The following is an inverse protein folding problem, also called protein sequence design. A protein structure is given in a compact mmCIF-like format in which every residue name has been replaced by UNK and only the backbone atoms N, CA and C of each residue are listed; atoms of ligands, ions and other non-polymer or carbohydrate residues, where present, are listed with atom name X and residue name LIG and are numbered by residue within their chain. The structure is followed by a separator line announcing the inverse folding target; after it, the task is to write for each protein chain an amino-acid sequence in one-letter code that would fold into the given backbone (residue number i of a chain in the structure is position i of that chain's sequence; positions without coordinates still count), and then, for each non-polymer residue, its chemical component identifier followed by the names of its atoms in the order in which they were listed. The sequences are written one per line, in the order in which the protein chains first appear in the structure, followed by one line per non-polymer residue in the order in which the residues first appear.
data_IF_953572693457
#
_entry.id   IF_953572693457
#
_cell.length_a   1.000
_cell.length_b   1.000
_cell.length_c   1.000
_cell.angle_alpha   90.00
_cell.angle_beta   90.00
_cell.angle_gamma   90.00
#
_symmetry.space_group_name_H-M   'P 1'
#
loop_
_entity.id
_entity.type
_entity.pdbx_description
1 polymer ?
#
# COMPACT_ATOMS: atom_id res chain seq x y z
N UNK A 1 21.20 -37.23 -22.21
CA UNK A 1 20.10 -36.54 -21.17
C UNK A 1 20.56 -35.40 -20.30
N UNK A 2 21.28 -36.11 -19.12
CA UNK A 2 22.42 -35.07 -18.47
C UNK A 2 23.26 -34.30 -17.92
N UNK A 3 23.79 -34.43 -18.73
CA UNK A 3 25.03 -33.49 -19.60
C UNK A 3 24.31 -32.32 -20.68
N UNK A 4 22.90 -32.77 -21.69
CA UNK A 4 22.69 -31.67 -22.60
C UNK A 4 22.19 -30.87 -21.41
N UNK A 5 21.08 -31.38 -20.88
CA UNK A 5 20.26 -30.57 -19.54
C UNK A 5 20.78 -29.64 -18.89
N UNK A 6 22.40 -30.10 -18.72
CA UNK A 6 23.22 -28.96 -17.15
C UNK A 6 23.70 -28.19 -18.88
N UNK A 7 24.12 -28.17 -19.54
CA UNK A 7 24.49 -27.14 -20.60
C UNK A 7 23.70 -26.86 -20.98
N UNK A 8 22.12 -26.75 -20.87
CA UNK A 8 21.14 -25.95 -21.16
C UNK A 8 20.88 -24.97 -20.01
N UNK A 9 20.70 -25.32 -18.63
CA UNK A 9 20.82 -24.63 -18.01
C UNK A 9 21.76 -23.41 -17.63
N UNK A 10 23.47 -23.96 -17.90
CA UNK A 10 24.75 -22.99 -17.79
C UNK A 10 24.29 -21.88 -18.98
N UNK A 11 23.56 -22.09 -19.90
CA UNK A 11 23.39 -21.00 -21.26
C UNK A 11 22.28 -20.56 -21.03
N UNK A 12 20.96 -20.94 -19.75
CA UNK A 12 19.65 -19.91 -19.72
C UNK A 12 20.24 -19.22 -18.48
N UNK A 13 21.14 -19.78 -17.60
CA UNK A 13 22.05 -18.86 -16.19
C UNK A 13 22.83 -17.80 -17.19
N UNK A 14 23.63 -18.18 -17.95
CA UNK A 14 24.63 -17.22 -18.41
C UNK A 14 24.04 -15.83 -19.21
N UNK A 15 22.81 -16.16 -20.01
CA UNK A 15 21.83 -15.37 -20.90
C UNK A 15 21.13 -14.76 -19.37
N UNK A 16 20.81 -15.10 -18.63
CA UNK A 16 20.07 -14.22 -17.35
C UNK A 16 21.11 -13.37 -16.58
N UNK A 17 22.23 -13.98 -16.13
CA UNK A 17 23.08 -13.21 -15.74
C UNK A 17 23.60 -11.64 -16.33
N UNK A 18 23.74 -11.96 -17.83
CA UNK A 18 23.71 -10.75 -18.56
C UNK A 18 22.94 -9.88 -18.32
N UNK A 19 21.54 -9.95 -18.62
CA UNK A 19 20.63 -9.02 -18.03
C UNK A 19 20.69 -8.98 -16.60
N UNK A 20 20.99 -9.20 -15.59
CA UNK A 20 21.33 -8.55 -14.27
C UNK A 20 22.51 -7.85 -14.49
N UNK A 21 23.54 -8.30 -14.88
CA UNK A 21 24.80 -7.27 -15.10
C UNK A 21 24.50 -5.84 -16.30
N UNK A 22 23.40 -5.70 -16.99
CA UNK A 22 22.83 -4.38 -17.69
C UNK A 22 21.60 -3.80 -17.34
N UNK A 23 20.83 -4.10 -16.10
CA UNK A 23 20.07 -3.73 -15.33
C UNK A 23 21.01 -2.82 -13.89
N UNK A 24 21.73 -3.74 -13.22
CA UNK A 24 22.20 -3.21 -12.23
C UNK A 24 22.55 -1.36 -12.77
N UNK A 25 23.66 -1.04 -13.59
CA UNK A 25 24.53 -0.20 -13.96
C UNK A 25 22.98 0.83 -14.15
N UNK A 26 22.20 0.25 -15.36
CA UNK A 26 20.96 1.05 -15.46
C UNK A 26 20.15 1.93 -13.95
N UNK A 27 19.87 0.76 -13.20
CA UNK A 27 19.05 1.32 -11.97
C UNK A 27 20.20 2.08 -10.99
N UNK A 28 21.31 2.29 -11.19
CA UNK A 28 22.68 3.08 -10.51
C UNK A 28 22.97 4.64 -10.99
N UNK A 29 22.56 4.49 -13.05
CA UNK A 29 22.60 5.76 -13.57
C UNK A 29 21.20 6.66 -13.25
N UNK A 30 20.19 5.72 -13.07
CA UNK A 30 18.69 5.88 -12.98
C UNK A 30 18.57 6.85 -11.28
N UNK A 31 19.60 6.03 -10.32
CA UNK A 31 19.69 6.58 -8.65
C UNK A 31 20.50 7.97 -8.70
N UNK A 32 21.82 8.04 -9.89
CA UNK A 32 22.42 8.94 -9.78
C UNK A 32 21.83 10.27 -10.45
N UNK A 33 21.30 10.23 -11.72
CA UNK A 33 20.20 11.08 -12.52
C UNK A 33 19.13 12.19 -11.25
N UNK A 34 18.41 11.03 -10.88
CA UNK A 34 17.55 11.44 -9.68
C UNK A 34 18.46 12.18 -8.47
N UNK A 35 19.88 12.20 -7.99
CA UNK A 35 20.00 12.65 -6.89
C UNK A 35 20.78 14.11 -7.43
N UNK A 36 21.30 13.72 -8.47
CA UNK A 36 21.80 14.76 -9.56
C UNK A 36 20.77 16.04 -9.75
N UNK A 37 19.73 15.79 -10.25
CA UNK A 37 18.46 16.42 -10.47
C UNK A 37 17.56 17.37 -9.16
N UNK A 38 17.18 16.55 -8.24
CA UNK A 38 17.29 16.53 -6.91
C UNK A 38 18.01 17.98 -6.17
N UNK A 39 19.50 17.59 -6.42
CA UNK A 39 20.31 18.47 -6.04
C UNK A 39 20.36 20.34 -6.96
N UNK A 40 20.29 19.78 -7.98
CA UNK A 40 20.08 20.73 -8.90
C UNK A 40 18.40 22.02 -8.82
N UNK A 41 17.87 21.25 -8.82
CA UNK A 41 16.42 21.60 -7.95
C UNK A 41 16.13 22.60 -7.38
N UNK A 42 17.07 21.89 -6.02
CA UNK A 42 17.30 22.23 -4.40
C UNK A 42 17.90 24.10 -5.18
N UNK A 43 18.59 23.73 -5.48
CA UNK A 43 20.16 25.08 -6.04
C UNK A 43 19.06 26.25 -6.90
N UNK A 44 17.81 26.33 -7.12
CA UNK A 44 17.56 27.07 -8.15
C UNK A 44 16.42 28.20 -7.16
N UNK A 45 17.11 29.26 -6.91
CA UNK A 45 15.75 30.47 -6.02
C UNK A 45 14.62 30.57 -6.61
N UNK A 46 14.25 30.59 -7.79
CA UNK A 46 12.62 30.51 -8.32
C UNK A 46 12.02 29.38 -7.65
N UNK A 47 12.54 27.78 -7.49
CA UNK A 47 12.02 26.72 -7.00
C UNK A 47 11.88 26.73 -5.46
N UNK A 48 13.00 27.86 -4.51
CA UNK A 48 12.92 28.21 -3.20
C UNK A 48 11.96 28.99 -3.03
N UNK A 49 11.25 30.05 -3.92
CA UNK A 49 9.82 30.82 -3.43
C UNK A 49 8.68 29.91 -3.99
N UNK A 50 8.86 29.13 -4.35
CA UNK A 50 7.43 28.57 -4.79
C UNK A 50 7.51 27.69 -3.48
N UNK A 51 8.42 26.59 -3.38
CA UNK A 51 8.75 25.57 -1.79
C UNK A 51 8.14 26.70 -0.77
N UNK A 52 8.68 28.14 -0.77
CA UNK A 52 8.05 28.82 0.57
C UNK A 52 6.77 29.30 0.50
N UNK A 53 6.19 29.30 -0.54
CA UNK A 53 4.55 29.77 -1.34
C UNK A 53 3.63 28.55 -1.12
N UNK A 54 3.93 27.26 -1.38
CA UNK A 54 3.31 26.01 -1.26
C UNK A 54 3.75 25.87 0.55
N UNK A 55 4.63 25.88 1.23
CA UNK A 55 4.77 25.69 2.64
C UNK A 55 3.81 26.43 3.34
N UNK A 56 4.05 27.65 3.27
CA UNK A 56 3.05 28.60 3.79
C UNK A 56 1.33 28.00 3.20
N UNK A 57 1.11 27.94 2.30
CA UNK A 57 -0.25 27.62 1.94
C UNK A 57 -0.96 26.12 2.72
N UNK A 58 0.58 24.86 2.58
CA UNK A 58 0.07 23.82 2.89
C UNK A 58 0.49 24.15 4.83
N UNK A 59 0.92 24.76 5.71
CA UNK A 59 1.17 25.02 6.66
C UNK A 59 -0.50 25.61 7.08
N UNK A 60 -1.06 26.47 6.70
CA UNK A 60 -2.41 27.12 6.96
C UNK A 60 -3.70 26.24 6.81
N UNK A 61 -3.57 24.81 5.59
CA UNK A 61 -4.33 23.74 5.94
C UNK A 61 -3.91 22.95 6.47
N UNK A 62 -2.50 22.59 7.07
CA UNK A 62 -2.07 21.34 8.14
C UNK A 62 -3.04 20.99 9.24
N UNK A 63 -4.01 22.28 9.90
CA UNK A 63 -5.03 21.76 11.07
C UNK A 63 -5.95 20.55 10.51
N UNK A 64 -6.07 20.48 8.64
CA UNK A 64 -7.64 20.11 8.27
C UNK A 64 -6.86 18.83 7.34
N UNK A 65 -5.68 18.49 7.32
CA UNK A 65 -4.86 18.17 6.39
C UNK A 65 -5.49 16.36 6.45
N UNK A 66 -5.73 15.65 7.09
CA UNK A 66 -6.13 14.38 7.63
C UNK A 66 -7.45 14.34 7.41
N UNK A 67 -8.20 14.99 7.19
CA UNK A 67 -9.73 14.73 6.84
C UNK A 67 -9.87 14.82 5.31
N UNK A 68 -8.93 15.16 4.11
CA UNK A 68 -8.67 15.00 3.28
C UNK A 68 -8.72 13.22 2.92
N UNK A 69 -7.98 12.80 3.94
CA UNK A 69 -7.85 10.89 3.68
C UNK A 69 -9.79 10.30 3.84
N UNK A 70 -10.38 11.03 4.94
CA UNK A 70 -11.14 10.55 5.31
C UNK A 70 -12.33 11.00 4.38
N UNK A 71 -12.63 11.44 3.19
CA UNK A 71 -13.02 11.31 2.05
C UNK A 71 -12.95 9.67 1.33
N UNK A 72 -11.88 9.11 1.39
CA UNK A 72 -11.65 7.67 1.28
C UNK A 72 -12.82 6.28 1.92
N UNK A 73 -13.49 7.09 3.53
CA UNK A 73 -14.31 6.40 3.73
C UNK A 73 -15.48 6.59 3.47
N UNK A 74 -15.87 7.35 2.41
CA UNK A 74 -17.12 7.11 2.12
C UNK A 74 -17.39 6.30 0.88
N UNK A 75 -16.33 5.87 -0.23
CA UNK A 75 -16.79 4.89 -1.12
C UNK A 75 -16.41 3.33 -0.01
N UNK A 76 -15.93 3.50 0.60
CA UNK A 76 -15.43 2.22 1.64
C UNK A 76 -16.71 2.35 2.09
N UNK A 77 -17.48 2.89 2.69
CA UNK A 77 -19.18 2.54 3.41
C UNK A 77 -19.99 2.52 2.49
N UNK A 78 -19.88 3.05 1.11
CA UNK A 78 -20.96 2.53 0.06
C UNK A 78 -20.74 1.19 -0.37
N UNK A 79 -19.44 0.68 -0.78
CA UNK A 79 -19.13 -0.91 -0.79
C UNK A 79 -19.59 -1.67 0.62
N UNK A 80 -19.52 -1.36 1.66
CA UNK A 80 -20.11 -2.25 2.80
C UNK A 80 -21.45 -2.37 2.38
N UNK A 81 -21.88 -0.72 2.67
CA UNK A 81 -23.34 -0.71 2.78
C UNK A 81 -23.97 -1.99 1.27
N UNK A 82 -23.64 -2.01 0.53
CA UNK A 82 -24.22 -2.62 -0.92
C UNK A 82 -23.33 -4.20 -0.56
N UNK A 83 -22.74 -4.59 -0.18
CA UNK A 83 -22.34 -5.88 0.66
C UNK A 83 -23.24 -6.04 1.28
N UNK A 84 -23.91 -5.57 2.52
CA UNK A 84 -24.66 -5.42 3.60
C UNK A 84 -26.28 -5.60 2.41
N UNK A 85 -26.64 -4.97 1.72
CA UNK A 85 -27.96 -4.79 0.49
C UNK A 85 -27.86 -6.07 -0.21
N UNK A 86 -26.34 -6.90 -0.86
CA UNK A 86 -26.78 -8.00 -1.31
C UNK A 86 -26.42 -9.24 -0.13
N UNK A 87 -26.55 -9.20 1.08
CA UNK A 87 -26.54 -9.94 2.27
C UNK A 87 -28.38 -10.41 2.81
N UNK A 88 -28.53 -9.07 2.63
CA UNK A 88 -30.12 -8.86 2.69
C UNK A 88 -31.30 -9.34 1.84
N UNK A 89 -30.70 -9.93 0.88
CA UNK A 89 -31.15 -10.31 -0.71
C UNK A 89 -30.79 -11.84 -0.73
N UNK A 90 -29.83 -12.77 -0.14
CA UNK A 90 -29.29 -13.77 -0.58
C UNK A 90 -30.80 -14.49 0.05
N UNK A 91 -30.95 -15.84 -0.52
CA UNK A 91 -31.99 -16.69 -0.16
C UNK A 91 -31.05 -17.97 0.19
N UNK A 92 -29.95 -18.66 -0.42
CA UNK A 92 -28.92 -19.62 0.01
C UNK A 92 -29.15 -20.24 -1.03
N UNK A 93 -29.52 -20.23 -2.39
CA UNK A 93 -29.31 -20.74 -3.60
C UNK A 93 -28.65 -20.61 -4.57
N UNK A 94 -28.19 -19.18 -4.87
CA UNK A 94 -27.33 -18.31 -5.68
C UNK A 94 -25.76 -18.26 -5.02
N UNK A 95 -25.39 -19.56 -5.39
CA UNK A 95 -23.61 -19.37 -5.85
C UNK A 95 -22.93 -17.70 -6.24
N UNK A 96 -23.19 -17.38 -7.34
CA UNK A 96 -22.63 -16.21 -7.78
C UNK A 96 -22.71 -14.84 -6.73
N UNK A 97 -23.71 -14.81 -5.45
CA UNK A 97 -23.79 -13.68 -4.68
C UNK A 97 -23.05 -13.65 -3.73
N UNK A 98 -22.43 -14.71 -2.98
CA UNK A 98 -21.63 -14.71 -1.86
C UNK A 98 -20.30 -14.10 -2.80
N UNK A 99 -19.79 -14.63 -4.02
CA UNK A 99 -18.38 -14.41 -4.38
C UNK A 99 -18.89 -12.64 -4.76
N UNK A 100 -19.96 -12.34 -5.79
CA UNK A 100 -19.67 -10.69 -5.57
C UNK A 100 -19.70 -9.93 -4.22
N UNK A 101 -20.75 -10.37 -3.64
CA UNK A 101 -20.14 -9.51 -1.83
C UNK A 101 -18.87 -9.48 -1.85
N UNK A 102 -18.20 -10.46 -1.97
CA UNK A 102 -16.80 -10.89 -1.21
C UNK A 102 -15.97 -9.69 -1.69
N UNK A 103 -15.79 -9.85 -3.42
CA UNK A 103 -14.96 -8.47 -4.03
C UNK A 103 -15.86 -7.55 -3.54
N UNK A 104 -16.77 -6.89 -3.30
CA UNK A 104 -17.18 -5.79 -2.57
C UNK A 104 -16.83 -5.15 -1.53
N UNK A 105 -16.70 -6.31 -0.78
CA UNK A 105 -16.25 -6.23 0.43
C UNK A 105 -14.32 -6.18 0.26
N UNK A 106 -14.03 -6.23 -0.43
CA UNK A 106 -12.31 -6.39 -0.74
C UNK A 106 -12.40 -5.21 -1.41
N UNK A 107 -12.80 -4.54 -1.97
CA UNK A 107 -13.00 -3.23 -2.57
C UNK A 107 -13.10 -1.88 -1.44
N UNK A 108 -14.00 -2.47 -0.49
CA UNK A 108 -14.06 -1.64 0.52
C UNK A 108 -12.90 -1.71 1.53
N UNK A 109 -12.25 -2.76 1.79
CA UNK A 109 -11.00 -2.89 2.40
C UNK A 109 -9.68 -1.86 1.58
N UNK A 110 -10.05 -1.75 0.36
CA UNK A 110 -8.66 -1.12 -0.45
C UNK A 110 -9.24 0.18 -0.12
N UNK A 111 -10.49 0.80 -0.24
CA UNK A 111 -10.63 2.17 0.53
C UNK A 111 -10.17 2.50 1.72
N UNK A 112 -10.38 1.77 2.77
CA UNK A 112 -10.06 1.59 4.04
C UNK A 112 -8.24 2.11 4.73
N UNK A 113 -7.83 1.07 3.23
CA UNK A 113 -6.53 1.38 3.21
C UNK A 113 -5.73 2.39 2.72
N UNK A 114 -6.38 3.26 1.70
CA UNK A 114 -6.27 4.46 0.78
C UNK A 114 -6.35 5.61 2.09
N UNK A 115 -7.20 5.11 2.82
CA UNK A 115 -7.56 6.37 3.94
C UNK A 115 -6.76 5.89 4.79
N UNK A 116 -6.28 5.13 5.48
CA UNK A 116 -5.10 4.92 6.49
C UNK A 116 -3.70 4.98 5.59
N UNK A 117 -3.22 4.98 4.33
CA UNK A 117 -1.96 5.70 3.72
C UNK A 117 -1.97 6.95 3.55
N UNK A 118 -3.36 7.81 2.92
CA UNK A 118 -3.26 9.06 2.94
C UNK A 118 -3.43 9.76 4.28
N UNK A 119 -3.65 9.41 4.91
CA UNK A 119 -4.08 10.00 6.62
C UNK A 119 -2.62 9.85 7.37
N UNK A 120 -1.88 8.88 6.97
CA UNK A 120 -0.52 8.71 7.54
C UNK A 120 1.08 9.63 6.90
N UNK A 121 0.39 9.70 5.54
CA UNK A 121 1.17 10.69 4.55
C UNK A 121 0.90 12.18 4.95
N UNK A 122 -0.21 12.22 4.96
CA UNK A 122 -0.41 13.56 5.25
C UNK A 122 -0.37 14.24 6.69
N UNK A 123 -0.61 13.18 7.72
CA UNK A 123 0.20 13.91 9.28
C UNK A 123 1.32 14.19 9.02
N UNK A 124 2.29 13.19 8.52
CA UNK A 124 3.75 12.85 8.46
C UNK A 124 4.38 14.31 7.48
N UNK A 125 3.58 14.61 6.55
CA UNK A 125 4.27 16.23 5.76
C UNK A 125 3.49 17.26 6.70
N UNK A 126 2.06 16.95 7.75
CA UNK A 126 2.10 18.39 8.21
C UNK A 126 2.93 18.36 9.45
N UNK A 127 3.14 17.35 10.05
CA UNK A 127 4.18 17.45 11.29
C UNK A 127 5.99 18.20 10.64
N UNK A 128 5.64 18.12 9.63
CA UNK A 128 6.93 18.24 8.93
C UNK A 128 7.43 19.85 8.63
N UNK A 129 5.64 20.48 8.81
CA UNK A 129 5.60 22.09 8.54
C UNK A 129 6.27 23.02 9.82
N UNK A 130 5.87 22.44 10.94
CA UNK A 130 5.92 23.13 12.25
C UNK A 130 7.47 23.35 12.47
N UNK A 131 8.10 22.27 12.54
CA UNK A 131 9.70 22.11 12.47
C UNK A 131 10.24 23.77 11.29
N UNK A 132 9.72 23.07 10.11
CA UNK A 132 10.29 24.39 8.97
C UNK A 132 9.70 25.80 9.00
N UNK A 133 8.95 25.47 10.45
CA UNK A 133 8.40 27.14 10.43
C UNK A 133 7.09 28.12 9.53
N UNK A 134 6.54 27.11 9.13
CA UNK A 134 5.11 27.16 8.12
C UNK A 134 3.96 26.81 8.61
N UNK A 135 4.14 26.09 9.68
CA UNK A 135 2.67 26.06 10.93
C UNK A 135 2.92 26.23 12.56
N UNK A 136 2.17 26.57 13.14
CA UNK A 136 2.64 26.45 14.50
C UNK A 136 2.49 25.55 15.54
N UNK A 137 3.47 25.24 16.40
CA UNK A 137 3.89 23.40 16.93
C UNK A 137 2.41 23.25 17.80
N UNK A 138 1.10 24.41 17.78
CA UNK A 138 0.30 23.75 18.15
C UNK A 138 -1.02 23.40 16.94
N UNK A 139 -0.64 23.62 15.81
CA UNK A 139 -1.20 23.04 14.91
C UNK A 139 -0.98 21.59 14.74
N UNK A 140 0.16 20.83 15.27
CA UNK A 140 -0.14 19.63 15.42
C UNK A 140 -1.23 18.87 16.35
N UNK A 141 -2.19 19.53 17.32
CA UNK A 141 -3.37 18.98 17.93
C UNK A 141 -4.21 18.87 17.58
N UNK A 142 -5.00 19.61 16.64
CA UNK A 142 -6.29 18.93 15.55
C UNK A 142 -5.66 18.19 14.90
N UNK A 143 -4.15 17.69 14.32
CA UNK A 143 -4.09 16.82 12.93
C UNK A 143 -3.92 15.31 14.04
N UNK A 144 -3.63 15.52 15.18
CA UNK A 144 -3.45 14.45 16.49
C UNK A 144 -4.77 14.20 16.43
N UNK A 145 -5.86 15.08 16.97
CA UNK A 145 -7.41 14.50 16.99
C UNK A 145 -8.12 13.70 15.81
N UNK A 146 -7.31 14.21 14.53
CA UNK A 146 -8.15 14.21 13.18
C UNK A 146 -7.54 12.61 12.77
N UNK A 147 -6.05 12.24 13.36
CA UNK A 147 -5.50 11.04 13.05
C UNK A 147 -6.54 10.07 14.17
N UNK A 148 -6.84 10.34 15.04
CA UNK A 148 -7.29 9.62 16.25
C UNK A 148 -8.49 9.17 15.41
N UNK A 149 -9.15 9.88 14.83
CA UNK A 149 -11.02 10.31 14.71
C UNK A 149 -10.91 9.13 13.40
N UNK A 150 -9.81 9.23 12.38
CA UNK A 150 -9.77 8.63 10.77
C UNK A 150 -9.50 7.24 11.48
N UNK A 151 -8.58 7.06 12.31
CA UNK A 151 -8.26 5.50 12.77
C UNK A 151 -9.28 4.93 13.21
N UNK A 152 -9.66 5.78 14.09
CA UNK A 152 -10.95 4.83 15.00
C UNK A 152 -12.33 4.57 14.22
N UNK A 153 -12.33 5.32 13.45
CA UNK A 153 -13.32 5.09 11.69
C UNK A 153 -12.88 4.56 10.88
N UNK A 154 -11.69 4.15 10.69
CA UNK A 154 -11.03 2.92 9.85
C UNK A 154 -11.65 1.33 10.70
N UNK A 155 -11.20 1.52 12.14
CA UNK A 155 -11.18 0.26 12.34
C UNK A 155 -12.73 0.05 12.83
N UNK A 156 -13.49 0.88 12.70
CA UNK A 156 -14.80 0.83 13.49
C UNK A 156 -15.45 0.29 11.87
N UNK A 157 -15.06 0.52 10.14
CA UNK A 157 -15.72 -0.20 9.06
C UNK A 157 -14.79 -0.96 9.03
N UNK A 158 -13.27 -1.31 9.27
CA UNK A 158 -12.72 -2.39 9.18
C UNK A 158 -13.54 -3.94 9.86
N UNK A 159 -13.85 -3.81 11.50
CA UNK A 159 -14.61 -4.50 11.91
C UNK A 159 -15.73 -4.81 11.23
N UNK A 160 -16.34 -3.89 11.03
CA UNK A 160 -17.88 -4.39 10.09
C UNK A 160 -17.59 -5.08 8.92
N UNK A 161 -16.29 -4.87 8.43
CA UNK A 161 -16.17 -5.78 6.96
C UNK A 161 -15.87 -7.52 7.70
N UNK A 162 -15.52 -7.33 8.15
CA UNK A 162 -14.62 -8.63 8.98
C UNK A 162 -15.98 -9.64 9.13
N UNK A 163 -16.78 -8.36 10.32
CA UNK A 163 -17.95 -9.19 11.14
C UNK A 163 -18.80 -9.88 9.57
N UNK A 164 -18.74 -9.22 8.29
CA UNK A 164 -19.68 -9.60 7.47
C UNK A 164 -19.39 -10.52 6.27
N UNK A 165 -17.88 -10.44 6.15
CA UNK A 165 -16.90 -11.74 5.72
C UNK A 165 -17.30 -12.82 6.12
N UNK A 166 -17.14 -13.02 7.52
CA UNK A 166 -17.69 -13.87 8.61
C UNK A 166 -18.85 -14.69 8.43
N UNK A 167 -19.54 -13.56 8.35
CA UNK A 167 -21.41 -14.37 8.27
C UNK A 167 -21.43 -14.68 7.12
N UNK A 168 -20.92 -14.10 5.90
CA UNK A 168 -20.61 -15.37 4.50
C UNK A 168 -20.38 -16.42 3.98
N UNK A 169 -19.17 -16.71 5.15
CA UNK A 169 -18.20 -17.98 4.84
C UNK A 169 -17.69 -18.45 6.18
N UNK A 170 -18.73 -19.26 6.85
CA UNK A 170 -18.33 -19.76 8.20
C UNK A 170 -17.22 -21.05 8.13
N UNK A 171 -17.01 -21.57 6.63
CA UNK A 171 -16.42 -22.82 6.76
C UNK A 171 -15.11 -22.49 5.75
N UNK A 172 -14.78 -21.10 5.24
CA UNK A 172 -13.01 -20.61 4.59
C UNK A 172 -12.19 -21.11 5.36
N UNK A 173 -11.31 -22.12 5.21
CA UNK A 173 -10.05 -21.98 4.97
C UNK A 173 -9.41 -22.05 4.31
N UNK A 174 -7.97 -21.79 4.23
CA UNK A 174 -6.86 -22.96 2.91
C UNK A 174 -6.63 -21.35 1.84
N UNK A 175 -5.24 -21.60 1.23
CA UNK A 175 -4.68 -21.43 0.20
C UNK A 175 -5.44 -20.87 -1.06
N UNK A 176 -4.41 -20.57 -1.91
CA UNK A 176 -4.64 -19.23 -3.12
C UNK A 176 -3.09 -19.05 -4.28
N UNK A 177 -2.79 -19.82 -5.35
CA UNK A 177 -2.73 -18.86 -6.45
C UNK A 177 -2.68 -19.37 -8.01
N UNK A 178 -2.93 -18.63 -8.49
CA UNK A 178 -1.57 -19.18 -9.99
C UNK A 178 -1.82 -17.61 -11.05
N UNK A 179 -0.49 -18.43 -11.96
CA UNK A 179 -0.91 -17.52 -13.41
C UNK A 179 0.29 -16.70 -14.10
N UNK A 180 1.40 -16.97 -14.95
CA UNK A 180 2.33 -18.05 -15.10
C UNK A 180 3.59 -18.20 -15.63
N UNK A 181 4.46 -17.24 -14.61
CA UNK A 181 6.06 -17.57 -14.74
C UNK A 181 6.71 -17.90 -13.67
N UNK A 182 6.60 -17.26 -12.41
CA UNK A 182 7.02 -17.31 -11.33
C UNK A 182 6.11 -19.04 -10.45
N UNK A 183 5.66 -19.79 -11.45
CA UNK A 183 4.41 -20.55 -11.57
C UNK A 183 4.66 -21.93 -12.41
N UNK A 184 5.18 -21.52 -13.93
CA UNK A 184 6.23 -22.81 -14.17
C UNK A 184 6.75 -23.20 -13.14
N UNK A 185 7.59 -22.96 -12.20
CA UNK A 185 7.77 -23.23 -10.98
C UNK A 185 6.84 -23.59 -10.05
N UNK A 186 6.05 -22.72 -9.61
CA UNK A 186 4.71 -23.03 -8.54
C UNK A 186 3.77 -24.22 -9.08
N UNK A 187 3.67 -24.29 -10.14
CA UNK A 187 2.96 -25.24 -11.15
C UNK A 187 3.69 -26.33 -10.57
N UNK A 188 4.80 -26.68 -10.60
CA UNK A 188 6.12 -28.06 -10.87
C UNK A 188 5.95 -28.04 -8.45
N UNK A 189 5.94 -27.09 -8.46
CA UNK A 189 5.44 -27.64 -6.72
C UNK A 189 4.18 -27.85 -6.24
N UNK A 190 4.72 -29.30 -5.26
CA UNK A 190 3.07 -29.61 -4.34
C UNK A 190 2.21 -28.88 -3.85
N UNK A 191 1.39 -29.16 -3.42
CA UNK A 191 0.31 -28.24 -2.36
C UNK A 191 0.55 -27.49 -1.22
N UNK A 192 1.52 -28.04 -0.50
CA UNK A 192 2.02 -28.29 0.61
C UNK A 192 3.39 -27.09 0.84
N UNK A 193 4.23 -27.41 -0.18
CA UNK A 193 5.10 -26.46 -0.88
C UNK A 193 4.26 -24.78 -1.47
N UNK A 194 3.56 -24.49 -1.42
CA UNK A 194 2.30 -23.85 -1.91
C UNK A 194 1.66 -22.89 -1.21
N UNK A 195 1.56 -23.66 -0.31
CA UNK A 195 0.80 -23.33 1.11
C UNK A 195 2.21 -22.20 1.92
N UNK A 196 3.58 -23.24 2.20
CA UNK A 196 4.72 -22.85 2.72
C UNK A 196 4.68 -21.43 1.72
N UNK A 197 5.24 -21.24 0.49
CA UNK A 197 5.24 -20.01 0.18
C UNK A 197 4.58 -19.21 0.11
N UNK A 198 3.35 -19.11 0.12
CA UNK A 198 2.49 -18.15 0.67
C UNK A 198 2.62 -17.83 2.00
N UNK A 199 2.85 -18.49 2.73
CA UNK A 199 2.91 -18.02 4.13
C UNK A 199 3.81 -17.31 4.43
N UNK A 200 4.90 -17.92 3.47
CA UNK A 200 6.45 -16.99 3.85
C UNK A 200 6.07 -15.77 3.42
N UNK A 201 5.44 -15.65 2.51
CA UNK A 201 5.15 -14.31 1.36
C UNK A 201 4.59 -13.38 2.01
N UNK A 202 3.43 -13.90 3.29
CA UNK A 202 2.56 -13.03 3.65
C UNK A 202 3.52 -12.69 5.57
N UNK A 203 4.09 -13.33 5.49
CA UNK A 203 5.03 -13.07 6.69
C UNK A 203 5.96 -11.94 6.39
N UNK A 204 6.71 -12.01 5.26
CA UNK A 204 7.43 -11.10 4.69
C UNK A 204 6.70 -9.67 4.24
N UNK A 205 5.75 -10.13 4.22
CA UNK A 205 4.74 -8.75 3.79
C UNK A 205 4.43 -8.10 5.15
N UNK A 206 4.05 -8.99 6.10
CA UNK A 206 3.77 -7.96 7.50
C UNK A 206 4.57 -7.67 8.04
N UNK A 207 5.65 -8.44 7.78
CA UNK A 207 7.06 -7.60 8.75
C UNK A 207 7.37 -6.35 7.94
N UNK A 208 7.44 -6.55 6.68
CA UNK A 208 7.69 -5.22 5.54
C UNK A 208 6.83 -4.06 6.02
N UNK A 209 5.21 -4.36 6.41
CA UNK A 209 4.43 -3.24 6.60
C UNK A 209 4.66 -2.63 8.44
N UNK A 210 4.98 -3.49 8.84
CA UNK A 210 5.11 -3.35 10.62
C UNK A 210 6.53 -2.79 10.45
N UNK A 211 7.68 -2.42 9.55
CA UNK A 211 8.95 -2.27 9.48
C UNK A 211 8.53 -0.93 8.87
N UNK A 212 8.06 -0.79 7.82
CA UNK A 212 7.93 0.80 7.36
C UNK A 212 6.96 1.72 8.25
N UNK A 213 6.25 0.77 9.15
CA UNK A 213 5.44 1.55 9.99
C UNK A 213 6.37 2.07 11.21
N UNK A 214 7.05 1.46 11.76
CA UNK A 214 8.29 1.87 12.76
C UNK A 214 8.92 2.97 11.84
N UNK A 215 9.71 2.93 10.71
CA UNK A 215 10.06 3.74 10.03
C UNK A 215 10.10 4.96 9.50
N UNK A 216 8.93 5.19 9.73
CA UNK A 216 7.67 6.15 9.65
C UNK A 216 7.70 7.14 10.78
N UNK A 217 7.28 6.59 11.84
CA UNK A 217 7.14 6.97 12.90
C UNK A 217 8.64 7.75 13.52
N UNK A 218 9.51 6.63 13.44
CA UNK A 218 11.16 7.27 13.81
C UNK A 218 10.98 8.47 12.59
N UNK A 219 10.90 8.52 11.65
CA UNK A 219 10.89 9.78 10.83
C UNK A 219 10.42 11.18 10.88
N UNK A 220 9.64 10.61 11.60
CA UNK A 220 7.92 11.69 12.38
C UNK A 220 8.96 12.37 13.32
N UNK A 221 9.69 11.62 14.33
CA UNK A 221 10.15 12.26 15.65
C UNK A 221 11.04 12.87 15.18
N UNK A 222 11.71 12.09 14.52
CA UNK A 222 13.46 12.76 14.19
C UNK A 222 12.94 14.34 12.95
N UNK A 223 11.98 14.41 12.66
CA UNK A 223 11.28 15.54 12.04
C UNK A 223 10.96 16.71 13.33
N UNK A 224 10.67 15.92 13.75
CA UNK A 224 9.84 17.10 15.40
C UNK A 224 11.47 17.40 15.88
N UNK A 225 12.56 17.03 15.93
CA UNK A 225 13.28 17.64 16.79
C UNK A 225 14.33 17.94 15.50
N UNK A 226 14.44 17.93 13.94
CA UNK A 226 15.21 18.77 13.07
C UNK A 226 14.68 18.65 11.78
N UNK A 227 14.92 20.38 11.40
CA UNK A 227 13.48 20.19 10.14
C UNK A 227 14.31 19.92 8.72
N UNK A 228 14.20 18.39 8.68
CA UNK A 228 14.50 17.59 7.54
C UNK A 228 13.53 17.25 6.44
N UNK A 229 12.51 17.86 6.70
CA UNK A 229 11.00 18.01 5.85
C UNK A 229 10.49 16.92 5.21
N UNK A 230 9.57 16.97 4.43
CA UNK A 230 8.62 15.91 4.05
C UNK A 230 9.08 14.85 3.39
N UNK A 231 10.13 15.12 2.59
CA UNK A 231 10.57 14.20 1.44
C UNK A 231 11.08 12.58 2.10
N UNK A 232 11.66 12.90 3.34
CA UNK A 232 11.99 11.24 3.52
C UNK A 232 10.77 10.13 3.92
N UNK A 233 9.83 10.98 4.75
CA UNK A 233 8.57 10.70 5.08
C UNK A 233 7.95 9.80 3.85
N UNK A 234 8.10 10.74 2.92
CA UNK A 234 7.28 10.48 0.86
C UNK A 234 7.87 9.50 0.74
N UNK A 235 9.59 9.02 0.65
CA UNK A 235 10.27 8.37 0.18
C UNK A 235 10.16 6.88 0.98
N UNK A 236 9.89 6.86 2.24
CA UNK A 236 9.45 5.70 2.65
C UNK A 236 7.96 5.05 2.83
N UNK A 237 7.23 6.53 2.54
CA UNK A 237 5.92 5.77 2.03
C UNK A 237 5.54 5.44 0.55
N UNK A 238 6.22 5.62 -0.39
CA UNK A 238 6.21 4.88 -1.67
C UNK A 238 6.26 3.39 -1.85
N UNK A 239 7.29 3.11 -1.54
CA UNK A 239 7.45 1.40 -1.21
C UNK A 239 6.84 0.69 -0.54
N UNK A 240 5.66 1.20 0.27
CA UNK A 240 4.87 0.97 1.33
C UNK A 240 3.44 0.57 0.96
N UNK A 241 3.32 2.04 0.20
CA UNK A 241 1.92 2.31 -0.30
C UNK A 241 2.03 1.25 -1.67
N UNK A 242 2.76 0.90 -2.21
CA UNK A 242 3.13 0.40 -3.69
C UNK A 242 2.20 -1.35 -3.09
N UNK A 243 3.63 -1.26 -2.41
CA UNK A 243 3.19 -3.24 -1.27
C UNK A 243 1.46 -3.21 -1.36
N UNK A 244 0.98 -2.46 -0.14
CA UNK A 244 -0.52 -2.08 0.16
C UNK A 244 -1.69 -2.81 -0.94
N UNK A 245 -1.57 -1.41 -2.20
CA UNK A 245 -2.17 -1.46 -2.93
C UNK A 245 -2.11 -2.51 -3.79
N UNK A 246 -0.61 -2.86 -4.64
CA UNK A 246 -0.53 -4.55 -4.95
C UNK A 246 -1.00 -5.54 -4.64
N UNK A 247 -0.96 -5.88 -3.49
CA UNK A 247 -1.59 -6.74 -2.40
C UNK A 247 -2.97 -6.93 -2.73
N UNK A 248 -3.58 -5.81 -2.27
CA UNK A 248 -5.16 -5.79 -2.15
C UNK A 248 -5.92 -5.87 -3.36
N UNK A 249 -5.02 -5.12 -4.61
CA UNK A 249 -5.52 -5.32 -6.28
C UNK A 249 -5.32 -6.98 -6.55
N UNK A 250 -4.23 -7.49 -6.16
CA UNK A 250 -4.37 -8.73 -6.55
C UNK A 250 -5.93 -9.77 -5.44
N UNK A 251 -5.69 -9.44 -4.76
CA UNK A 251 -6.92 -10.43 -3.62
C UNK A 251 -8.17 -10.03 -4.49
N UNK A 252 -8.00 -8.67 -5.11
CA UNK A 252 -9.87 -8.35 -6.34
C UNK A 252 -10.05 -8.98 -7.18
N UNK A 253 -8.77 -8.98 -7.59
CA UNK A 253 -8.51 -9.31 -9.22
C UNK A 253 -8.72 -11.20 -8.99
N UNK A 254 -8.69 -11.93 -8.06
CA UNK A 254 -8.32 -13.27 -7.95
C UNK A 254 -9.97 -13.74 -7.22
N UNK A 255 -10.58 -12.54 -6.79
CA UNK A 255 -12.07 -12.54 -6.09
C UNK A 255 -12.99 -11.74 -7.06
N UNK A 256 -13.00 -11.85 -8.36
CA UNK A 256 -13.74 -11.40 -9.42
C UNK A 256 -13.89 -11.90 -10.50
N UNK A 257 -14.95 -12.59 -10.82
CA UNK A 257 -15.18 -13.74 -11.33
C UNK A 257 -14.50 -13.76 -13.02
N UNK A 258 -14.00 -14.55 -13.39
CA UNK A 258 -14.13 -14.00 -14.95
C UNK A 258 -15.16 -14.29 -16.00
N UNK A 259 -16.07 -13.59 -16.34
CA UNK A 259 -16.61 -13.31 -17.18
C UNK A 259 -16.50 -13.75 -18.73
N UNK A 260 -17.08 -14.95 -18.89
CA UNK A 260 -16.65 -15.93 -20.13
C UNK A 260 -17.16 -14.68 -21.46
N UNK A 261 -16.26 -14.83 -22.78
CA UNK A 261 -16.96 -14.53 -23.89
C UNK A 261 -16.42 -15.72 -25.05
#
# INVERSE_FOLDING_TARGET
MKHDENNAIQKENHRNWLKFVLILPLSAAGGAVLGYSAAWLAGNAALGALADTVGRAAGACAPFAVLAAALFLIPAAICLRRGQALFARWDGEEEETPELAGSILSWSLLWLTAAQLGGFLLFGVAASLAPLGYADPMALLPAVGEMLFLTLSIIALQRRVVDLTRRFNPEKQGSVYDLKFRQKWLASCDEAERQRIGQAAYTSYTVTSYSCLFVWLLLVVINLLAPIGPLPIIAVFIPWALGQFTYLGQCIRMETPKRSR
#
